data_IF_310599290249
#
_entry.id   IF_310599290249
#
_cell.length_a   1.000
_cell.length_b   1.000
_cell.length_c   1.000
_cell.angle_alpha   90.00
_cell.angle_beta   90.00
_cell.angle_gamma   90.00
#
_symmetry.space_group_name_H-M   'P 1'
#
loop_
_entity.id
_entity.type
_entity.pdbx_description
1 polymer ?
#
# COMPACT_ATOMS: atom_id res chain seq x y z
N UNK A 1 0.86 -39.54 -15.23
CA UNK A 1 0.09 -38.31 -15.11
C UNK A 1 -0.46 -37.41 -14.01
N UNK A 2 -0.63 -36.16 -13.66
CA UNK A 2 -1.22 -35.75 -12.63
C UNK A 2 -2.95 -35.95 -12.98
N UNK A 3 -3.40 -36.32 -11.93
CA UNK A 3 -4.65 -36.58 -12.15
C UNK A 3 -5.40 -34.95 -12.19
N UNK A 4 -6.65 -34.94 -12.45
CA UNK A 4 -6.97 -33.95 -12.77
C UNK A 4 -7.71 -33.46 -10.98
N UNK A 5 -8.00 -34.36 -9.96
CA UNK A 5 -8.13 -33.62 -8.82
C UNK A 5 -6.68 -33.33 -7.88
N UNK A 6 -5.64 -33.66 -8.90
CA UNK A 6 -4.23 -33.00 -8.38
C UNK A 6 -4.52 -31.62 -8.79
N UNK A 7 -4.59 -30.94 -10.02
CA UNK A 7 -4.70 -29.81 -10.98
C UNK A 7 -5.70 -29.03 -10.20
N UNK A 8 -6.78 -29.81 -9.32
CA UNK A 8 -7.62 -28.84 -8.85
C UNK A 8 -7.19 -28.47 -7.40
N UNK A 9 -6.53 -29.30 -6.64
CA UNK A 9 -5.57 -28.96 -5.62
C UNK A 9 -4.60 -27.92 -5.43
N UNK A 10 -4.10 -28.10 -6.18
CA UNK A 10 -3.18 -26.86 -6.58
C UNK A 10 -3.65 -26.36 -7.40
N UNK A 11 -4.33 -26.02 -8.40
CA UNK A 11 -5.44 -24.40 -8.25
C UNK A 11 -5.68 -23.80 -7.28
N UNK A 12 -6.40 -24.66 -6.48
CA UNK A 12 -6.98 -24.25 -4.99
C UNK A 12 -6.33 -23.37 -4.35
N UNK A 13 -4.79 -23.80 -4.12
CA UNK A 13 -3.74 -23.73 -3.14
C UNK A 13 -2.93 -22.32 -3.53
N UNK A 14 -2.92 -22.11 -5.10
CA UNK A 14 -2.71 -21.44 -5.90
C UNK A 14 -3.19 -19.94 -5.73
N UNK A 15 -4.63 -19.86 -5.52
CA UNK A 15 -5.60 -18.84 -5.76
C UNK A 15 -5.74 -18.55 -4.19
N UNK A 16 -5.27 -19.12 -3.03
CA UNK A 16 -4.97 -18.87 -1.58
C UNK A 16 -3.77 -17.91 -1.80
N UNK A 17 -2.60 -18.62 -1.77
CA UNK A 17 -1.23 -17.48 -1.77
C UNK A 17 -1.58 -16.20 -2.89
N UNK A 18 -1.92 -16.32 -3.96
CA UNK A 18 -2.36 -15.34 -4.60
C UNK A 18 -3.08 -13.99 -3.90
N UNK A 19 -4.31 -14.65 -3.56
CA UNK A 19 -5.23 -13.91 -2.91
C UNK A 19 -4.45 -13.25 -1.43
N UNK A 20 -4.08 -14.23 -0.74
CA UNK A 20 -2.82 -13.28 0.34
C UNK A 20 -2.20 -12.39 -0.09
N UNK A 21 -0.92 -12.67 -1.13
CA UNK A 21 -0.36 -11.88 -1.60
C UNK A 21 -0.99 -10.44 -2.46
N UNK A 22 -1.93 -10.42 -2.89
CA UNK A 22 -2.47 -9.44 -3.68
C UNK A 22 -3.18 -8.80 -2.39
N UNK A 23 -3.62 -9.32 -1.60
CA UNK A 23 -4.16 -8.30 -0.36
C UNK A 23 -3.53 -7.47 0.42
N UNK A 24 -1.94 -8.17 0.66
CA UNK A 24 -0.53 -7.26 1.00
C UNK A 24 0.42 -6.93 0.25
N UNK A 25 -0.41 -6.36 -0.80
CA UNK A 25 0.00 -5.69 -1.79
C UNK A 25 0.53 -4.45 -1.63
N UNK A 26 1.44 -3.25 -1.26
CA UNK A 26 1.50 -1.90 -0.74
C UNK A 26 0.92 -1.02 -1.98
N UNK A 27 -0.16 -1.13 -1.84
CA UNK A 27 -0.42 0.14 -3.16
C UNK A 27 0.28 1.15 -3.32
N UNK A 28 1.16 1.40 -4.29
CA UNK A 28 1.99 2.32 -4.08
C UNK A 28 0.94 3.74 -5.16
N UNK A 29 1.12 4.71 -4.13
CA UNK A 29 -0.31 5.95 -4.99
C UNK A 29 0.53 7.14 -5.23
N UNK A 30 0.47 7.91 -6.33
CA UNK A 30 0.54 9.37 -6.29
C UNK A 30 0.25 10.28 -5.28
N UNK A 31 1.07 11.19 -5.61
CA UNK A 31 -0.18 12.51 -4.76
C UNK A 31 -1.27 12.69 -4.71
N UNK A 32 -2.05 12.67 -5.91
CA UNK A 32 -2.97 13.02 -5.90
C UNK A 32 -4.28 11.58 -5.35
N UNK A 33 -3.56 10.91 -5.68
CA UNK A 33 -4.44 9.46 -5.33
C UNK A 33 -4.38 9.90 -3.76
N UNK A 34 -3.07 9.94 -3.71
CA UNK A 34 -2.81 10.30 -1.88
C UNK A 34 -3.53 11.05 -1.00
N UNK A 35 -3.88 12.31 -1.93
CA UNK A 35 -4.49 13.34 -1.10
C UNK A 35 -6.21 12.84 -1.44
N UNK A 36 -6.82 12.46 -2.38
CA UNK A 36 -7.94 11.82 -2.86
C UNK A 36 -8.43 10.46 -1.39
N UNK A 37 -7.34 9.86 -0.86
CA UNK A 37 -7.46 8.44 0.04
C UNK A 37 -7.72 9.22 1.63
N UNK A 38 -6.67 9.85 1.75
CA UNK A 38 -6.99 10.75 2.76
C UNK A 38 -7.93 12.19 3.00
N UNK A 39 -8.25 11.90 2.42
CA UNK A 39 -9.19 13.44 1.89
C UNK A 39 -9.15 14.77 2.35
N UNK A 40 -7.57 15.08 1.78
CA UNK A 40 -7.10 16.48 1.45
C UNK A 40 -6.15 16.97 0.55
N UNK A 41 -6.29 18.23 0.54
CA UNK A 41 -5.68 18.99 -0.76
C UNK A 41 -3.76 18.41 -0.86
N UNK A 42 -3.54 18.31 -2.30
CA UNK A 42 -1.93 18.09 -2.71
C UNK A 42 -0.74 19.04 -1.93
N UNK A 43 -1.57 20.16 -1.67
CA UNK A 43 -0.46 21.36 -1.03
C UNK A 43 -0.43 20.54 0.83
N UNK A 44 -1.37 19.58 1.46
CA UNK A 44 -1.50 19.50 2.33
C UNK A 44 -0.54 17.90 2.47
N UNK A 45 -0.57 17.28 1.51
CA UNK A 45 0.33 15.93 1.66
C UNK A 45 1.75 16.35 1.06
N UNK A 46 2.31 17.92 0.37
CA UNK A 46 3.27 18.33 0.56
C UNK A 46 3.65 18.59 1.70
N UNK A 47 3.40 19.28 2.48
CA UNK A 47 3.26 19.94 3.84
C UNK A 47 3.84 18.91 4.61
N UNK A 48 3.09 17.51 4.85
CA UNK A 48 3.23 16.61 5.93
C UNK A 48 3.90 15.73 5.38
N UNK A 49 4.46 16.00 3.92
CA UNK A 49 5.83 15.13 3.67
C UNK A 49 7.20 15.71 3.83
N UNK A 50 7.49 16.99 3.33
CA UNK A 50 8.33 18.22 3.85
C UNK A 50 8.83 18.22 5.38
N UNK A 51 7.57 17.89 5.83
CA UNK A 51 7.53 17.64 8.29
C UNK A 51 8.33 16.25 8.18
N UNK A 52 8.43 15.21 6.87
CA UNK A 52 8.50 13.91 7.79
C UNK A 52 7.89 13.04 7.93
N UNK A 53 6.43 13.26 7.97
CA UNK A 53 5.35 12.87 9.00
C UNK A 53 4.93 11.38 8.72
N UNK A 54 5.32 10.71 7.04
CA UNK A 54 5.08 9.55 6.57
C UNK A 54 6.03 9.14 5.74
N UNK A 55 6.96 7.69 5.60
CA UNK A 55 7.49 7.14 4.37
C UNK A 55 7.39 7.94 3.47
N UNK A 56 8.30 7.59 2.57
CA UNK A 56 8.41 7.73 0.71
C UNK A 56 9.24 7.46 -0.17
N UNK A 57 8.79 6.59 -0.93
CA UNK A 57 9.06 5.74 -1.89
C UNK A 57 9.82 6.47 -2.84
N UNK A 58 10.95 6.47 -2.91
CA UNK A 58 11.42 6.71 -4.38
C UNK A 58 11.50 6.01 -5.31
N UNK A 59 11.00 6.16 -6.95
CA UNK A 59 10.98 5.38 -8.21
C UNK A 59 12.12 5.73 -9.09
N UNK A 60 13.03 5.88 -8.89
CA UNK A 60 14.04 6.53 -9.76
C UNK A 60 13.78 8.34 -9.64
N UNK A 61 13.16 9.23 -10.65
CA UNK A 61 12.43 10.14 -10.47
C UNK A 61 11.38 10.29 -9.77
N UNK A 62 11.05 9.47 -9.63
CA UNK A 62 8.86 9.39 -9.43
C UNK A 62 8.70 9.41 -7.86
N UNK A 63 8.08 10.00 -7.44
CA UNK A 63 7.86 9.34 -5.56
C UNK A 63 6.14 9.05 -5.48
N UNK A 64 6.31 7.96 -5.25
CA UNK A 64 5.74 7.58 -4.74
C UNK A 64 5.18 6.76 -3.23
N UNK A 65 3.99 6.72 -2.56
CA UNK A 65 3.59 6.41 -1.56
C UNK A 65 3.07 5.05 -1.03
N UNK A 66 3.39 4.65 0.11
CA UNK A 66 2.60 3.00 0.36
C UNK A 66 1.62 3.65 1.57
N UNK A 67 0.08 3.43 0.65
CA UNK A 67 -0.42 3.86 1.88
C UNK A 67 -0.24 3.41 3.02
N UNK A 68 -0.24 2.09 3.11
CA UNK A 68 -0.79 1.48 4.21
C UNK A 68 0.27 2.01 5.82
N UNK A 69 1.69 2.02 4.80
CA UNK A 69 3.07 2.94 5.48
C UNK A 69 2.22 4.15 6.27
N UNK A 70 1.86 4.73 5.39
CA UNK A 70 1.25 6.08 5.54
C UNK A 70 0.17 6.64 6.54
N UNK A 71 -0.46 4.98 6.34
CA UNK A 71 -1.62 5.64 7.75
C UNK A 71 -1.22 4.90 8.42
N UNK A 72 -0.22 4.36 8.97
CA UNK A 72 0.47 3.62 10.24
C UNK A 72 1.29 4.86 11.12
N UNK A 73 2.23 5.47 10.47
CA UNK A 73 3.46 6.24 10.06
C UNK A 73 2.05 8.32 11.12
N UNK A 74 0.76 7.90 10.52
CA UNK A 74 0.00 9.09 10.77
C UNK A 74 -0.76 8.67 12.00
N UNK A 75 -1.31 7.70 12.32
CA UNK A 75 -1.62 6.89 12.98
C UNK A 75 -0.98 6.81 14.08
N UNK A 76 0.33 6.34 13.96
CA UNK A 76 1.41 5.94 15.71
C UNK A 76 1.66 7.85 15.89
N UNK A 77 1.58 8.30 15.21
CA UNK A 77 2.00 10.18 15.54
C UNK A 77 0.54 10.97 16.01
N UNK A 78 -0.47 10.83 16.16
CA UNK A 78 -1.90 10.95 16.81
C UNK A 78 -2.29 10.35 17.73
N UNK A 79 -1.67 8.75 18.46
CA UNK A 79 -1.85 8.31 19.44
C UNK A 79 -1.07 8.61 20.68
N UNK A 80 -0.78 9.88 20.59
CA UNK A 80 0.07 10.33 22.19
C UNK A 80 -0.13 11.24 22.86
N UNK A 81 -1.86 10.75 23.65
CA UNK A 81 -2.59 12.01 24.35
C UNK A 81 -3.12 10.42 25.67
#
# INVERSE_FOLDING_TARGET
MMTPIDMDKLGAKVAEIVTAKLANRPRLVDRHELGRILKCSVPTIERLQRKGLFPVVRLGRTVRYDVDQVVEALTAKGGGE
#
